data_IF_918087884326
#
_entry.id   IF_918087884326
#
_cell.length_a   1.000
_cell.length_b   1.000
_cell.length_c   1.000
_cell.angle_alpha   90.00
_cell.angle_beta   90.00
_cell.angle_gamma   90.00
#
_symmetry.space_group_name_H-M   'P 1'
#
loop_
_entity.id
_entity.type
_entity.pdbx_description
1 polymer ?
#
# COMPACT_ATOMS: atom_id res chain seq x y z
N UNK A 1 33.65 -20.57 -63.02
CA UNK A 1 34.57 -20.17 -61.61
C UNK A 1 33.35 -19.26 -60.41
N UNK A 2 32.12 -19.36 -59.90
CA UNK A 2 31.70 -18.11 -59.45
C UNK A 2 30.57 -19.05 -58.22
N UNK A 3 31.98 -18.63 -57.03
CA UNK A 3 31.34 -19.59 -55.56
C UNK A 3 30.57 -18.19 -55.06
N UNK A 4 29.59 -18.77 -54.47
CA UNK A 4 28.91 -18.06 -53.51
C UNK A 4 28.95 -18.51 -52.26
N UNK A 5 29.74 -17.71 -51.67
CA UNK A 5 29.68 -17.50 -49.89
C UNK A 5 28.20 -17.29 -49.38
N UNK A 6 27.75 -18.52 -48.85
CA UNK A 6 26.26 -18.12 -47.80
C UNK A 6 27.34 -17.59 -46.73
N UNK A 7 26.78 -16.27 -45.82
CA UNK A 7 27.59 -15.91 -44.74
C UNK A 7 26.71 -16.31 -43.77
N UNK A 8 26.44 -17.12 -42.83
CA UNK A 8 25.34 -16.89 -41.59
C UNK A 8 25.72 -15.97 -40.73
N UNK A 9 24.90 -14.63 -40.64
CA UNK A 9 25.29 -13.89 -39.83
C UNK A 9 24.26 -14.24 -37.93
N UNK A 10 25.05 -15.28 -37.03
CA UNK A 10 24.58 -15.69 -35.94
C UNK A 10 24.20 -13.96 -35.09
N UNK A 11 22.85 -13.89 -34.93
CA UNK A 11 22.63 -12.94 -34.42
C UNK A 11 22.54 -13.74 -32.33
N UNK A 12 23.87 -13.19 -32.14
CA UNK A 12 23.68 -13.23 -30.57
C UNK A 12 22.77 -12.44 -29.65
N UNK A 13 21.69 -12.95 -29.34
CA UNK A 13 20.76 -12.18 -28.71
C UNK A 13 21.38 -12.35 -27.33
N UNK A 14 22.29 -11.37 -27.21
CA UNK A 14 22.31 -11.01 -25.42
C UNK A 14 21.73 -10.69 -24.85
N UNK A 15 21.08 -11.56 -24.17
CA UNK A 15 20.00 -11.37 -23.10
C UNK A 15 20.90 -10.74 -22.07
N UNK A 16 20.63 -9.26 -21.86
CA UNK A 16 21.53 -8.61 -20.11
C UNK A 16 20.41 -9.40 -19.58
N UNK A 17 20.89 -10.41 -18.51
CA UNK A 17 20.67 -11.00 -16.98
C UNK A 17 20.85 -9.49 -16.29
N UNK A 18 19.43 -8.83 -16.15
CA UNK A 18 19.23 -7.82 -15.33
C UNK A 18 19.95 -8.51 -14.06
N UNK A 19 21.37 -8.77 -13.08
CA UNK A 19 21.87 -9.02 -11.82
C UNK A 19 20.43 -8.18 -11.17
N UNK A 20 19.37 -9.00 -10.45
CA UNK A 20 18.18 -8.53 -9.29
C UNK A 20 19.52 -7.85 -8.12
N UNK A 21 19.10 -6.87 -8.12
CA UNK A 21 20.56 -6.52 -6.86
C UNK A 21 19.67 -6.75 -5.38
N UNK A 22 20.01 -7.72 -4.47
CA UNK A 22 19.98 -7.99 -3.32
C UNK A 22 19.59 -6.91 -2.21
N UNK A 23 20.80 -5.98 -2.77
CA UNK A 23 20.99 -4.86 -1.85
C UNK A 23 19.81 -4.42 -1.46
N UNK A 24 18.28 -3.41 -1.53
CA UNK A 24 17.34 -3.47 -1.36
C UNK A 24 16.90 -4.12 -0.42
N UNK A 25 16.61 -5.49 -0.86
CA UNK A 25 16.27 -6.51 0.34
C UNK A 25 17.08 -6.32 1.69
N UNK A 26 18.25 -6.40 1.74
CA UNK A 26 19.39 -6.52 2.78
C UNK A 26 19.01 -4.85 3.76
N UNK A 27 18.19 -3.64 2.94
CA UNK A 27 17.90 -2.56 3.76
C UNK A 27 16.74 -2.62 4.30
N UNK A 28 15.99 -2.92 3.94
CA UNK A 28 14.57 -3.40 4.42
C UNK A 28 14.30 -4.34 5.39
N UNK A 29 15.45 -5.47 5.52
CA UNK A 29 15.41 -6.42 5.94
C UNK A 29 15.03 -6.77 8.07
N UNK A 30 15.53 -5.65 8.53
CA UNK A 30 14.96 -5.39 9.43
C UNK A 30 13.25 -5.09 10.54
N UNK A 31 12.72 -4.30 9.20
CA UNK A 31 11.29 -3.83 9.29
C UNK A 31 10.79 -5.49 8.85
N UNK A 32 11.56 -6.24 8.08
CA UNK A 32 11.07 -7.41 7.92
C UNK A 32 10.57 -8.49 8.84
N UNK A 33 11.77 -8.28 9.60
CA UNK A 33 11.87 -9.22 10.97
C UNK A 33 10.94 -8.66 12.23
N UNK A 34 10.55 -7.13 11.97
CA UNK A 34 9.83 -6.42 13.11
C UNK A 34 8.62 -6.73 12.51
N UNK A 35 8.15 -6.96 11.63
CA UNK A 35 6.51 -7.31 11.08
C UNK A 35 6.41 -8.94 10.88
N UNK A 36 7.59 -9.67 10.95
CA UNK A 36 7.57 -10.94 11.43
C UNK A 36 7.31 -11.11 12.85
N UNK A 37 8.12 -10.83 13.80
CA UNK A 37 7.96 -11.23 15.23
C UNK A 37 6.63 -10.37 15.44
N UNK A 38 6.45 -9.62 14.51
CA UNK A 38 4.66 -8.65 15.08
C UNK A 38 3.07 -9.15 14.72
N UNK A 39 3.78 -10.21 13.74
CA UNK A 39 2.65 -11.15 13.04
C UNK A 39 1.74 -11.26 14.11
N UNK A 40 -0.09 -11.52 13.60
CA UNK A 40 -0.78 -12.02 14.32
C UNK A 40 -0.43 -14.01 14.69
N UNK A 41 -0.98 -14.62 16.01
CA UNK A 41 -0.67 -15.67 16.04
C UNK A 41 -0.76 -16.33 15.29
N UNK A 42 -0.34 -17.96 14.62
CA UNK A 42 -0.59 -18.56 14.07
C UNK A 42 -2.19 -19.17 13.95
N UNK A 43 -2.94 -19.62 15.09
CA UNK A 43 -4.45 -19.49 15.22
C UNK A 43 -5.25 -18.75 15.05
N UNK A 44 -5.39 -17.03 14.93
CA UNK A 44 -5.81 -15.85 14.83
C UNK A 44 -5.58 -16.20 13.19
N UNK A 45 -4.05 -16.26 12.48
CA UNK A 45 -4.59 -16.58 11.34
C UNK A 45 -5.33 -17.37 10.26
N UNK A 46 -5.20 -18.65 10.92
CA UNK A 46 -5.67 -19.92 10.55
C UNK A 46 -7.61 -19.44 10.63
N UNK A 47 -7.94 -19.31 11.81
CA UNK A 47 -9.02 -18.74 11.74
C UNK A 47 -9.99 -17.61 11.00
N UNK A 48 -8.55 -16.55 10.64
CA UNK A 48 -8.92 -15.20 9.30
C UNK A 48 -9.44 -16.10 8.20
N UNK A 49 -8.28 -16.84 8.03
CA UNK A 49 -8.30 -18.02 6.58
C UNK A 49 -9.65 -18.77 6.21
N UNK A 50 -10.01 -19.75 7.37
CA UNK A 50 -11.11 -20.46 7.49
C UNK A 50 -12.19 -19.38 7.61
N UNK A 51 -12.19 -18.27 7.53
CA UNK A 51 -13.20 -17.18 7.59
C UNK A 51 -13.60 -17.05 5.94
N UNK A 52 -12.50 -16.27 5.47
CA UNK A 52 -12.52 -16.34 4.26
C UNK A 52 -13.09 -17.09 3.39
N UNK A 53 -12.59 -18.73 3.34
CA UNK A 53 -12.71 -19.82 3.05
C UNK A 53 -14.12 -20.14 2.98
N UNK A 54 -15.02 -20.21 4.08
CA UNK A 54 -16.41 -19.57 4.27
C UNK A 54 -17.42 -18.89 3.81
N UNK A 55 -16.95 -17.73 3.55
CA UNK A 55 -17.19 -16.47 2.63
C UNK A 55 -17.50 -17.14 1.20
N UNK A 56 -16.43 -17.44 0.66
CA UNK A 56 -16.20 -18.14 -0.73
C UNK A 56 -16.58 -19.08 -0.85
N UNK A 57 -16.68 -20.23 -0.24
CA UNK A 57 -17.19 -21.48 -0.68
C UNK A 57 -17.71 -22.55 0.65
N UNK A 58 -18.62 -22.28 1.07
CA UNK A 58 -19.00 -22.46 2.29
C UNK A 58 -19.44 -23.73 2.52
N UNK A 59 -19.72 -24.19 1.27
CA UNK A 59 -20.19 -25.95 1.36
C UNK A 59 -19.06 -26.77 1.12
N UNK A 60 -17.47 -26.55 1.07
CA UNK A 60 -16.59 -26.81 0.89
C UNK A 60 -15.38 -26.48 2.50
N UNK A 61 -15.88 -26.07 2.96
CA UNK A 61 -15.13 -25.63 4.26
C UNK A 61 -14.58 -27.11 4.94
N UNK A 62 -14.92 -27.74 5.10
CA UNK A 62 -14.28 -29.08 5.47
C UNK A 62 -13.61 -29.96 4.29
N UNK A 63 -13.40 -29.64 2.84
CA UNK A 63 -12.37 -30.07 2.15
C UNK A 63 -10.99 -29.85 2.07
N UNK A 64 -10.59 -28.26 3.24
CA UNK A 64 -9.57 -27.82 2.74
C UNK A 64 -8.81 -28.01 3.91
N UNK A 65 -7.95 -28.32 4.50
CA UNK A 65 -6.84 -28.79 5.94
C UNK A 65 -5.53 -27.30 5.46
N UNK A 66 -6.09 -26.16 6.48
CA UNK A 66 -5.07 -24.82 6.17
C UNK A 66 -3.82 -25.11 7.28
N UNK A 67 -2.83 -24.96 7.41
CA UNK A 67 -1.65 -25.07 8.13
C UNK A 67 -0.13 -23.62 7.69
N UNK A 68 -0.47 -23.04 9.00
CA UNK A 68 0.55 -22.23 9.07
C UNK A 68 2.03 -23.02 9.12
N UNK A 69 3.06 -22.45 8.15
CA UNK A 69 4.37 -23.31 8.54
C UNK A 69 5.75 -22.48 8.48
N UNK A 70 6.67 -22.56 9.26
CA UNK A 70 8.01 -21.71 9.23
C UNK A 70 8.63 -21.41 7.93
N UNK A 71 9.14 -20.26 7.65
CA UNK A 71 9.72 -20.09 6.33
C UNK A 71 11.06 -21.07 5.85
N UNK A 72 11.77 -21.88 7.77
CA UNK A 72 12.76 -22.99 6.53
C UNK A 72 12.04 -23.94 6.14
N UNK A 73 11.09 -24.36 6.45
CA UNK A 73 10.21 -25.42 5.33
C UNK A 73 10.05 -24.56 3.55
N UNK A 74 10.35 -23.60 3.42
CA UNK A 74 10.32 -22.88 2.59
C UNK A 74 11.44 -22.27 2.16
N UNK A 75 12.40 -22.87 2.26
CA UNK A 75 14.08 -22.49 2.14
C UNK A 75 14.37 -21.08 2.55
N UNK A 76 13.75 -20.48 3.53
CA UNK A 76 13.95 -19.04 4.26
C UNK A 76 13.08 -17.98 3.82
N UNK A 77 12.32 -18.41 2.48
CA UNK A 77 11.07 -17.45 1.72
C UNK A 77 9.53 -17.88 2.17
N UNK A 78 8.95 -16.48 2.30
CA UNK A 78 7.58 -16.71 2.24
C UNK A 78 7.57 -17.80 1.12
N UNK A 79 6.02 -18.51 1.60
CA UNK A 79 5.87 -19.27 0.25
C UNK A 79 4.56 -20.15 0.73
N UNK A 80 3.94 -20.68 -0.31
CA UNK A 80 2.70 -21.74 -0.37
C UNK A 80 2.79 -23.05 -0.35
N UNK A 81 2.39 -24.50 0.03
CA UNK A 81 2.60 -25.57 -0.59
C UNK A 81 0.97 -26.56 -0.58
N UNK A 82 0.60 -26.79 -1.82
CA UNK A 82 -0.32 -27.61 -2.02
C UNK A 82 -0.18 -28.80 -1.80
N UNK A 83 -1.03 -29.77 -1.13
CA UNK A 83 -0.85 -31.03 -1.45
C UNK A 83 -1.86 -32.13 -1.04
N UNK A 84 -2.20 -33.24 -1.06
CA UNK A 84 -3.24 -33.88 -1.27
C UNK A 84 -3.40 -34.84 0.19
N UNK A 85 -4.09 -34.90 0.67
CA UNK A 85 -4.30 -35.36 2.01
C UNK A 85 -4.29 -36.88 2.28
N UNK A 86 -3.44 -38.19 2.68
CA UNK A 86 -3.06 -39.21 2.16
C UNK A 86 -4.01 -40.06 3.32
N UNK A 87 -5.74 -40.69 2.37
CA UNK A 87 -5.63 -41.75 3.40
C UNK A 87 -7.43 -41.39 3.28
N UNK A 88 -8.25 -42.49 2.92
CA UNK A 88 -9.58 -42.74 3.31
C UNK A 88 -10.50 -41.55 2.91
N UNK A 89 -11.00 -41.42 1.74
CA UNK A 89 -12.21 -40.72 1.72
C UNK A 89 -13.46 -41.31 2.42
N UNK A 90 -13.61 -40.79 3.77
CA UNK A 90 -14.75 -40.54 4.58
C UNK A 90 -15.46 -39.43 3.78
N UNK A 91 -16.65 -39.36 3.89
CA UNK A 91 -17.27 -38.39 3.56
C UNK A 91 -17.47 -37.42 4.60
N UNK A 92 -17.09 -36.08 4.14
CA UNK A 92 -16.36 -34.61 4.80
C UNK A 92 -14.73 -34.54 5.59
N UNK A 93 -14.17 -35.32 5.33
CA UNK A 93 -12.59 -35.60 5.35
C UNK A 93 -11.91 -34.07 4.68
N UNK A 94 -10.97 -33.54 5.31
CA UNK A 94 -10.42 -32.85 4.19
C UNK A 94 -9.74 -33.75 2.93
N UNK A 95 -9.47 -33.19 1.50
CA UNK A 95 -9.00 -33.64 0.38
C UNK A 95 -7.65 -33.12 0.18
N UNK A 96 -7.44 -31.73 0.22
CA UNK A 96 -6.51 -30.93 0.15
C UNK A 96 -5.90 -29.94 1.44
N UNK A 97 -4.53 -30.21 1.34
CA UNK A 97 -3.97 -29.47 2.77
C UNK A 97 -2.96 -28.15 1.87
N UNK A 98 -3.22 -27.16 2.51
CA UNK A 98 -2.56 -25.94 2.11
C UNK A 98 -1.79 -25.60 3.33
N UNK A 99 -0.53 -25.67 3.30
CA UNK A 99 0.72 -24.81 4.21
C UNK A 99 0.93 -23.36 3.60
N UNK A 100 1.03 -22.46 4.05
CA UNK A 100 1.35 -21.02 4.53
C UNK A 100 2.37 -20.74 4.94
N UNK A 101 3.20 -19.65 4.99
CA UNK A 101 3.83 -18.83 6.19
C UNK A 101 3.17 -17.83 6.51
N UNK A 102 1.72 -17.48 6.18
CA UNK A 102 1.07 -16.26 6.28
C UNK A 102 -0.46 -17.00 5.97
N UNK A 103 -1.64 -16.35 6.79
CA UNK A 103 -2.81 -16.52 6.10
C UNK A 103 -2.94 -16.00 4.88
N UNK A 104 -1.99 -15.07 4.51
CA UNK A 104 -2.19 -14.24 2.71
C UNK A 104 -1.60 -15.32 2.00
N UNK A 105 -0.60 -15.48 2.52
CA UNK A 105 0.08 -17.38 1.77
C UNK A 105 -0.79 -18.19 1.29
N UNK A 106 -1.54 -18.96 2.28
CA UNK A 106 -2.32 -19.68 2.60
C UNK A 106 -3.46 -19.61 1.99
N UNK A 107 -4.23 -18.23 1.70
CA UNK A 107 -5.42 -18.01 0.71
C UNK A 107 -4.85 -17.73 -0.23
N UNK A 108 -3.72 -17.65 -0.59
CA UNK A 108 -2.94 -17.18 -2.41
C UNK A 108 -3.05 -18.84 -2.82
N UNK A 109 -2.41 -19.41 -1.91
CA UNK A 109 -2.63 -20.83 -2.66
C UNK A 109 -4.05 -21.98 -2.59
N UNK A 110 -5.13 -20.88 -1.69
CA UNK A 110 -5.96 -21.38 -2.00
C UNK A 110 -6.37 -20.89 -3.94
N UNK A 111 -6.94 -19.75 -3.95
CA UNK A 111 -6.90 -19.68 -4.96
C UNK A 111 -5.96 -19.79 -6.11
N UNK A 112 -4.42 -20.69 -6.08
CA UNK A 112 -4.34 -20.81 -7.21
C UNK A 112 -4.62 -22.14 -7.13
N UNK A 113 -4.98 -22.97 -5.90
CA UNK A 113 -5.78 -24.29 -6.33
C UNK A 113 -6.61 -24.19 -7.46
N UNK A 114 -7.77 -23.59 -6.81
CA UNK A 114 -8.91 -23.33 -7.36
C UNK A 114 -8.94 -22.55 -8.46
N UNK A 115 -7.84 -21.79 -9.23
CA UNK A 115 -7.66 -21.31 -10.77
C UNK A 115 -7.36 -22.49 -11.55
N UNK A 116 -5.64 -23.28 -10.89
CA UNK A 116 -5.67 -24.25 -12.02
C UNK A 116 -5.83 -25.65 -11.95
N UNK A 117 -6.53 -25.85 -10.73
CA UNK A 117 -7.38 -27.42 -10.59
C UNK A 117 -8.98 -27.40 -10.72
N UNK A 118 -9.45 -26.29 -10.69
CA UNK A 118 -10.79 -26.71 -10.01
C UNK A 118 -11.40 -25.48 -11.61
N UNK A 119 -10.34 -24.98 -12.34
CA UNK A 119 -10.76 -23.65 -13.48
C UNK A 119 -11.87 -22.66 -13.09
N UNK A 120 -11.84 -22.32 -11.84
CA UNK A 120 -12.12 -21.62 -11.05
C UNK A 120 -11.50 -19.43 -11.53
N UNK A 121 -12.52 -19.00 -11.36
CA UNK A 121 -11.96 -16.91 -11.44
C UNK A 121 -12.72 -16.55 -10.19
N UNK A 122 -11.74 -15.49 -9.64
CA UNK A 122 -12.22 -14.40 -8.69
C UNK A 122 -11.93 -12.96 -9.13
N UNK A 123 -13.12 -12.29 -9.78
CA UNK A 123 -12.67 -10.31 -9.51
C UNK A 123 -14.04 -9.64 -8.70
N UNK A 124 -13.50 -8.68 -8.87
CA UNK A 124 -14.39 -7.99 -8.58
C UNK A 124 -15.89 -8.53 -8.92
N UNK A 125 -17.35 -8.00 -8.03
CA UNK A 125 -18.44 -8.08 -8.47
C UNK A 125 -18.62 -7.28 -9.85
N UNK A 126 -18.14 -6.23 -10.24
CA UNK A 126 -18.11 -5.22 -11.76
C UNK A 126 -17.27 -5.60 -12.77
N UNK A 127 -16.87 -6.49 -12.82
CA UNK A 127 -15.54 -7.13 -13.61
C UNK A 127 -16.09 -8.75 -14.23
N UNK A 128 -17.40 -8.95 -13.55
CA UNK A 128 -17.59 -10.88 -13.51
C UNK A 128 -17.73 -11.14 -12.16
N UNK A 129 -17.61 -10.69 -11.03
CA UNK A 129 -17.49 -11.71 -9.71
C UNK A 129 -16.66 -12.97 -9.34
N UNK A 130 -17.08 -13.86 -9.02
CA UNK A 130 -16.74 -14.99 -8.62
C UNK A 130 -17.30 -16.15 -9.84
N UNK A 131 -16.70 -16.53 -10.57
CA UNK A 131 -16.82 -18.03 -11.44
C UNK A 131 -16.22 -19.46 -10.25
N UNK A 132 -17.43 -20.14 -9.66
CA UNK A 132 -16.82 -21.06 -9.12
C UNK A 132 -17.96 -22.00 -9.31
N UNK A 133 -18.65 -22.42 -10.40
CA UNK A 133 -19.32 -23.67 -11.03
C UNK A 133 -18.64 -24.39 -11.47
N UNK A 134 -17.20 -24.44 -11.85
CA UNK A 134 -16.88 -25.25 -12.20
C UNK A 134 -15.41 -25.99 -11.31
N UNK A 135 -16.12 -25.62 -9.81
CA UNK A 135 -15.39 -26.26 -8.57
C UNK A 135 -16.19 -27.46 -8.19
N UNK A 136 -15.69 -28.76 -8.41
CA UNK A 136 -16.19 -29.75 -8.30
C UNK A 136 -16.88 -30.02 -6.54
N UNK A 137 -18.03 -30.63 -6.52
CA UNK A 137 -18.46 -30.98 -5.09
C UNK A 137 -17.69 -31.63 -4.03
N UNK A 138 -17.48 -31.28 -2.45
CA UNK A 138 -17.07 -32.07 -2.19
C UNK A 138 -16.65 -33.50 -1.89
N UNK A 139 -16.14 -34.05 -1.84
CA UNK A 139 -15.15 -35.33 -2.26
C UNK A 139 -14.84 -36.01 -3.82
N UNK A 140 -14.81 -35.30 -4.41
CA UNK A 140 -14.58 -34.66 -6.11
C UNK A 140 -13.60 -34.02 -6.33
N UNK A 141 -12.72 -33.12 -5.46
CA UNK A 141 -11.92 -32.62 -6.08
C UNK A 141 -10.66 -32.68 -6.42
N UNK A 142 -10.32 -32.14 -7.32
CA UNK A 142 -8.98 -32.97 -8.51
C UNK A 142 -7.53 -32.67 -7.87
N UNK A 143 -7.32 -34.05 -7.53
CA UNK A 143 -6.14 -34.10 -6.54
C UNK A 143 -4.90 -33.71 -7.40
N UNK A 144 -4.00 -32.98 -7.05
CA UNK A 144 -2.50 -32.69 -7.11
C UNK A 144 -1.47 -33.40 -7.38
N UNK A 145 -0.17 -33.37 -7.99
CA UNK A 145 0.72 -34.42 -8.13
C UNK A 145 1.11 -34.72 -7.13
N UNK A 146 1.68 -36.30 -6.91
CA UNK A 146 2.33 -36.59 -5.71
C UNK A 146 2.99 -36.22 -4.96
N UNK A 147 4.05 -35.21 -5.48
CA UNK A 147 5.00 -34.09 -5.15
C UNK A 147 4.24 -33.01 -4.52
N UNK A 148 3.46 -32.71 -4.69
CA UNK A 148 2.88 -31.34 -4.19
C UNK A 148 3.23 -30.36 -4.77
N UNK A 149 2.90 -29.04 -4.67
CA UNK A 149 3.21 -27.79 -5.37
C UNK A 149 3.78 -26.25 -4.32
N UNK A 150 4.63 -26.43 -4.41
CA UNK A 150 5.56 -25.14 -3.30
C UNK A 150 5.59 -23.87 -4.70
N UNK A 151 4.84 -22.84 -3.72
CA UNK A 151 5.26 -22.03 -4.81
C UNK A 151 5.77 -20.33 -3.69
N UNK A 152 7.03 -20.29 -3.90
CA UNK A 152 7.45 -19.33 -3.17
C UNK A 152 7.39 -17.21 -3.90
N UNK A 153 7.03 -16.87 -2.72
CA UNK A 153 7.28 -15.70 -3.21
C UNK A 153 8.20 -14.94 -4.09
N UNK A 154 8.01 -14.39 -4.94
CA UNK A 154 9.18 -13.79 -5.47
C UNK A 154 9.36 -12.20 -5.14
N UNK A 155 8.58 -11.55 -3.96
CA UNK A 155 9.12 -10.72 -3.54
C UNK A 155 8.35 -10.67 -1.83
N UNK A 156 9.15 -10.00 -0.97
CA UNK A 156 8.82 -9.98 0.29
C UNK A 156 7.03 -8.81 0.54
N UNK A 157 7.65 -8.09 -0.10
CA UNK A 157 6.00 -7.34 -0.70
C UNK A 157 5.61 -6.91 -1.77
N UNK A 158 3.88 -7.30 -1.80
CA UNK A 158 3.10 -6.83 -2.68
C UNK A 158 1.96 -5.88 -2.10
N UNK A 159 2.49 -4.83 -2.83
CA UNK A 159 1.63 -3.90 -2.63
C UNK A 159 0.14 -3.19 -3.43
N UNK A 160 -0.84 -2.64 -2.76
CA UNK A 160 -2.27 -2.46 -3.62
C UNK A 160 -2.58 -1.29 -2.86
N UNK A 161 -3.24 -0.45 -3.89
CA UNK A 161 -4.11 0.77 -3.85
C UNK A 161 -3.05 1.81 -4.42
N UNK A 162 -3.75 3.02 -4.63
CA UNK A 162 -3.29 4.48 -5.15
C UNK A 162 -4.00 5.18 -4.04
N UNK A 163 -3.33 6.35 -3.47
CA UNK A 163 -3.93 7.42 -2.69
C UNK A 163 -5.43 7.81 -3.41
N UNK A 164 -5.23 7.98 -4.56
CA UNK A 164 -6.53 8.63 -5.64
C UNK A 164 -8.21 7.71 -5.40
N UNK A 165 -7.82 6.14 -5.33
CA UNK A 165 -8.11 5.18 -5.40
C UNK A 165 -9.32 4.76 -3.99
N UNK A 166 -9.13 5.75 -3.11
CA UNK A 166 -9.91 6.60 -1.64
C UNK A 166 -11.30 7.10 -1.95
N UNK A 167 -11.09 8.13 -3.10
CA UNK A 167 -12.25 8.85 -3.64
C UNK A 167 -12.49 8.35 -5.00
N UNK A 168 -12.27 8.25 -5.82
CA UNK A 168 -12.84 7.46 -7.11
C UNK A 168 -13.36 5.80 -6.80
N UNK A 169 -13.24 5.15 -5.27
CA UNK A 169 -13.84 3.81 -5.47
C UNK A 169 -14.69 3.50 -4.03
N UNK A 170 -13.28 3.65 -3.29
CA UNK A 170 -13.46 3.80 -1.89
C UNK A 170 -14.32 4.61 -1.07
N UNK A 171 -14.99 6.03 -1.53
CA UNK A 171 -15.77 6.92 -1.12
C UNK A 171 -16.87 6.67 -0.09
N UNK A 172 -17.49 5.53 -0.67
CA UNK A 172 -18.73 4.92 -0.20
C UNK A 172 -19.05 3.91 0.10
N UNK A 173 -17.99 2.86 0.34
CA UNK A 173 -18.04 2.06 0.63
C UNK A 173 -18.18 1.31 2.32
N UNK A 174 -19.31 0.78 2.73
CA UNK A 174 -18.83 0.30 4.16
C UNK A 174 -18.25 -1.16 4.13
N UNK A 175 -18.29 -1.16 5.78
CA UNK A 175 -17.75 -2.70 5.90
C UNK A 175 -17.93 -4.19 5.13
N UNK A 176 -19.58 -3.99 4.65
CA UNK A 176 -19.47 -5.56 3.81
C UNK A 176 -18.53 -5.48 2.66
N UNK A 177 -18.58 -3.96 1.82
CA UNK A 177 -17.53 -3.82 0.95
C UNK A 177 -16.26 -4.24 0.80
N UNK A 178 -16.03 -3.74 2.35
CA UNK A 178 -14.33 -3.76 2.74
C UNK A 178 -13.61 -5.03 3.25
N UNK A 179 -14.94 -5.93 4.08
CA UNK A 179 -14.14 -7.44 3.88
C UNK A 179 -13.92 -8.04 2.35
N UNK A 180 -15.18 -7.98 1.29
CA UNK A 180 -14.72 -8.59 0.20
C UNK A 180 -13.65 -8.30 -0.31
N UNK A 181 -13.47 -6.76 -0.56
CA UNK A 181 -11.57 -6.64 -0.94
C UNK A 181 -10.63 -6.52 -0.18
N UNK A 182 -10.39 -6.79 1.15
CA UNK A 182 -9.72 -7.81 2.21
C UNK A 182 -9.85 -9.35 1.44
N UNK A 183 -10.25 -9.69 1.98
CA UNK A 183 -10.60 -11.08 1.26
C UNK A 183 -10.26 -11.33 -0.32
N UNK A 184 -10.05 -10.34 -1.01
CA UNK A 184 -9.65 -10.62 -2.60
C UNK A 184 -8.47 -10.50 -2.59
N UNK A 185 -8.08 -8.91 -1.54
CA UNK A 185 -6.49 -8.67 -1.50
C UNK A 185 -5.38 -10.23 -0.78
N UNK A 186 -6.40 -10.99 0.24
CA UNK A 186 -5.31 -11.99 0.42
C UNK A 186 -5.59 -13.25 -0.90
N UNK A 187 -6.45 -13.40 -1.03
CA UNK A 187 -6.87 -14.50 -2.37
C UNK A 187 -5.57 -13.74 -3.52
N UNK A 188 -5.44 -12.88 -4.37
CA UNK A 188 -4.41 -12.41 -4.68
C UNK A 188 -2.85 -12.06 -4.13
N UNK A 189 -2.77 -12.73 -2.70
CA UNK A 189 -1.18 -12.54 -2.42
C UNK A 189 -0.40 -11.35 -1.82
N UNK A 190 -1.53 -9.91 -1.55
CA UNK A 190 -1.39 -8.87 -1.60
C UNK A 190 -1.19 -8.62 0.21
N UNK A 191 -0.18 -8.30 0.45
CA UNK A 191 0.23 -8.22 2.13
C UNK A 191 1.13 -6.93 2.58
N UNK A 192 0.95 -5.93 1.66
CA UNK A 192 1.32 -4.55 2.21
C UNK A 192 0.03 -3.27 1.59
N UNK A 193 -1.20 -3.22 1.93
CA UNK A 193 -2.22 -2.33 1.61
C UNK A 193 -2.48 -0.90 2.04
N UNK A 194 -2.53 -0.22 1.68
CA UNK A 194 -2.83 1.53 1.82
C UNK A 194 -4.20 1.56 2.88
N UNK A 195 -4.24 1.80 3.72
CA UNK A 195 -4.94 2.19 4.76
C UNK A 195 -5.06 3.57 5.06
N UNK A 196 -6.23 4.06 4.61
CA UNK A 196 -6.61 6.05 4.46
C UNK A 196 -7.74 6.01 5.19
N UNK A 197 -8.48 5.29 5.51
CA UNK A 197 -9.83 5.70 5.76
C UNK A 197 -10.24 6.28 7.52
N UNK A 198 -10.95 6.96 6.94
CA UNK A 198 -11.12 7.77 8.17
C UNK A 198 -9.90 8.69 8.85
N UNK A 199 -8.64 9.09 8.28
CA UNK A 199 -7.65 9.96 8.82
C UNK A 199 -8.40 11.02 9.17
N UNK A 200 -9.55 11.64 8.96
CA UNK A 200 -9.90 12.94 9.31
C UNK A 200 -10.12 13.12 10.86
N UNK A 201 -10.65 12.07 11.28
CA UNK A 201 -10.86 11.92 12.57
C UNK A 201 -9.75 11.83 13.08
N UNK A 202 -8.52 11.37 12.91
CA UNK A 202 -7.37 11.40 13.49
C UNK A 202 -6.97 12.74 13.64
N UNK A 203 -7.05 13.53 12.26
CA UNK A 203 -6.88 15.11 12.13
C UNK A 203 -7.76 15.87 13.19
N UNK A 204 -8.73 16.14 13.23
CA UNK A 204 -9.72 16.59 14.34
C UNK A 204 -8.93 16.61 15.48
N UNK A 205 -8.70 15.17 16.13
CA UNK A 205 -8.21 14.78 17.37
C UNK A 205 -7.08 15.29 17.80
N UNK A 206 -5.93 15.50 16.75
CA UNK A 206 -4.80 16.15 16.54
C UNK A 206 -4.89 17.73 16.41
N UNK A 207 -5.40 18.10 15.92
CA UNK A 207 -5.69 19.83 15.89
C UNK A 207 -6.45 20.39 16.79
N UNK A 208 -7.01 19.55 17.62
CA UNK A 208 -8.12 20.02 18.85
C UNK A 208 -6.59 20.59 19.89
N UNK A 209 -5.28 19.54 19.98
CA UNK A 209 -4.48 19.31 20.69
C UNK A 209 -3.42 20.65 20.55
N UNK A 210 -3.58 21.48 19.22
CA UNK A 210 -3.26 22.44 18.89
C UNK A 210 -4.02 24.04 18.97
N UNK A 211 -5.35 23.54 19.78
CA UNK A 211 -6.35 24.84 19.86
C UNK A 211 -6.79 25.14 18.57
N UNK A 212 -7.05 24.54 17.74
CA UNK A 212 -8.05 25.11 16.60
C UNK A 212 -9.48 24.19 16.99
N UNK A 213 -10.77 24.83 16.28
CA UNK A 213 -11.74 24.41 16.97
C UNK A 213 -12.19 23.47 15.82
N UNK A 214 -12.93 23.17 15.99
CA UNK A 214 -13.39 22.05 15.08
C UNK A 214 -14.30 22.65 13.86
N UNK A 215 -14.75 23.69 14.03
CA UNK A 215 -15.44 24.85 12.86
C UNK A 215 -14.42 25.26 12.06
N UNK A 216 -13.13 25.48 12.26
CA UNK A 216 -11.74 25.82 11.66
C UNK A 216 -11.41 24.89 10.83
N UNK A 217 -11.90 23.22 11.18
CA UNK A 217 -11.64 22.31 9.80
C UNK A 217 -12.43 22.02 8.97
N UNK A 218 -13.64 23.05 9.34
CA UNK A 218 -15.03 22.52 8.04
C UNK A 218 -14.15 23.31 6.50
N UNK A 219 -13.08 24.19 6.63
CA UNK A 219 -12.54 24.88 5.80
C UNK A 219 -11.35 24.14 5.13
N UNK A 220 -10.50 23.10 6.10
CA UNK A 220 -9.46 22.28 5.78
C UNK A 220 -9.68 20.74 4.91
N UNK A 221 -10.93 20.49 5.40
CA UNK A 221 -11.16 19.22 4.91
C UNK A 221 -11.94 19.42 3.31
N UNK A 222 -11.19 18.47 2.50
CA UNK A 222 -12.47 18.41 0.99
C UNK A 222 -13.74 17.43 1.84
N UNK A 223 -14.96 16.99 0.82
CA UNK A 223 -15.77 16.41 0.67
C UNK A 223 -15.66 14.65 0.59
N UNK A 224 -16.06 13.58 1.17
CA UNK A 224 -15.70 12.44 1.09
C UNK A 224 -14.89 12.56 -0.52
N UNK A 225 -15.52 12.27 -1.86
CA UNK A 225 -15.78 12.29 -2.67
C UNK A 225 -13.83 12.75 -3.07
N UNK A 226 -13.27 13.49 -2.72
CA UNK A 226 -12.07 14.32 -3.02
C UNK A 226 -11.20 14.48 -1.89
N UNK A 227 -11.39 13.86 -1.28
CA UNK A 227 -10.34 13.35 0.07
C UNK A 227 -9.04 13.17 -0.18
N UNK A 228 -8.97 11.83 -1.54
CA UNK A 228 -7.42 11.83 -2.05
C UNK A 228 -6.49 13.60 -2.22
N UNK A 229 -7.31 13.84 -2.95
CA UNK A 229 -6.34 15.47 -3.75
C UNK A 229 -6.49 16.73 -1.64
N UNK A 230 -7.58 16.54 -1.17
CA UNK A 230 -7.51 17.51 -0.04
C UNK A 230 -6.30 16.71 0.97
N UNK A 231 -5.55 15.22 1.10
CA UNK A 231 -4.77 14.64 1.72
C UNK A 231 -3.43 14.68 0.88
N UNK A 232 -3.68 14.55 0.06
CA UNK A 232 -1.98 15.45 -0.75
C UNK A 232 -1.90 17.01 -0.71
N UNK A 233 -2.59 17.79 -0.20
CA UNK A 233 -2.83 18.68 -0.28
C UNK A 233 -2.59 19.86 -1.18
N UNK A 234 -3.27 19.25 -2.23
CA UNK A 234 -3.85 20.02 -3.91
C UNK A 234 -5.30 20.94 -3.40
N UNK A 235 -6.11 20.23 -2.76
CA UNK A 235 -7.64 21.20 -2.74
C UNK A 235 -8.07 21.26 -1.44
N UNK A 236 -8.64 22.21 -0.72
CA UNK A 236 -9.67 22.11 0.75
C UNK A 236 -10.77 22.57 0.65
N UNK A 237 -11.70 22.20 1.35
CA UNK A 237 -12.92 22.81 1.48
C UNK A 237 -14.32 22.13 0.36
N UNK A 238 -13.65 21.98 -0.85
CA UNK A 238 -14.40 21.64 -1.83
C UNK A 238 -14.94 20.16 -1.56
N UNK A 239 -16.54 20.67 -1.81
CA UNK A 239 -17.62 19.16 -1.39
C UNK A 239 -17.95 19.30 0.29
N UNK A 240 -17.43 19.94 0.77
CA UNK A 240 -17.33 19.76 2.67
C UNK A 240 -18.81 20.81 2.96
N UNK A 241 -18.58 21.14 4.43
CA UNK A 241 -17.80 19.85 5.32
C UNK A 241 -18.17 18.68 5.41
N UNK A 242 -17.33 17.97 6.39
CA UNK A 242 -17.88 16.54 6.34
C UNK A 242 -18.38 16.46 7.63
N UNK A 243 -19.95 16.07 8.01
CA UNK A 243 -20.26 15.91 9.10
C UNK A 243 -19.81 15.21 10.58
N UNK A 244 -19.52 15.06 11.53
CA UNK A 244 -19.31 14.53 12.43
C UNK A 244 -19.65 12.89 12.55
N UNK A 245 -20.76 12.80 12.31
CA UNK A 245 -20.90 11.32 11.72
C UNK A 245 -20.60 10.50 10.66
N UNK A 246 -20.07 11.15 9.85
CA UNK A 246 -18.59 10.55 9.00
C UNK A 246 -17.34 10.40 9.79
N UNK A 247 -17.21 11.89 10.03
CA UNK A 247 -15.81 11.61 11.40
C UNK A 247 -15.63 10.02 11.86
N UNK A 248 -16.96 10.13 12.91
CA UNK A 248 -16.84 8.98 14.15
C UNK A 248 -17.01 7.45 12.96
N UNK A 249 -18.22 7.30 11.90
CA UNK A 249 -18.15 6.15 10.99
C UNK A 249 -17.21 5.91 10.25
N UNK A 250 -16.54 6.73 9.99
CA UNK A 250 -15.10 6.43 8.91
C UNK A 250 -14.28 6.03 9.78
N UNK A 251 -14.02 6.24 11.67
CA UNK A 251 -13.06 5.83 12.71
C UNK A 251 -13.10 4.35 12.66
N UNK A 252 -14.51 4.11 13.12
CA UNK A 252 -14.76 2.72 13.23
C UNK A 252 -14.51 2.00 11.89
N UNK A 253 -14.93 2.16 11.17
CA UNK A 253 -14.75 1.69 9.82
C UNK A 253 -13.29 1.12 9.08
N UNK A 254 -12.53 2.28 9.40
CA UNK A 254 -10.59 1.83 9.65
C UNK A 254 -10.33 0.75 10.97
N UNK A 255 -11.09 0.92 12.01
CA UNK A 255 -10.30 0.46 13.10
C UNK A 255 -11.23 -1.49 13.09
N UNK A 256 -12.10 -1.65 11.91
CA UNK A 256 -12.24 -3.15 11.02
C UNK A 256 -11.30 -3.34 10.08
N UNK A 257 -11.32 -2.32 9.22
CA UNK A 257 -9.94 -2.95 8.31
C UNK A 257 -9.00 -3.01 8.56
N UNK A 258 -8.38 -2.00 9.76
CA UNK A 258 -6.80 -2.60 10.17
C UNK A 258 -7.25 -3.76 10.73
N UNK A 259 -8.13 -4.24 11.77
CA UNK A 259 -7.94 -5.54 12.69
C UNK A 259 -7.99 -6.58 11.20
N UNK A 260 -8.71 -6.81 10.73
CA UNK A 260 -8.93 -7.84 9.40
C UNK A 260 -7.48 -7.88 8.70
N UNK A 261 -6.74 -7.09 8.56
CA UNK A 261 -5.55 -6.91 7.70
C UNK A 261 -4.96 -7.55 8.38
N UNK A 262 -4.26 -7.12 9.59
CA UNK A 262 -3.44 -7.78 10.69
C UNK A 262 -3.96 -9.30 11.11
N UNK A 263 -5.23 -9.91 11.00
CA UNK A 263 -6.02 -10.95 11.34
C UNK A 263 -5.46 -11.75 9.97
N UNK A 264 -5.29 -11.72 8.54
CA UNK A 264 -4.45 -11.89 7.59
C UNK A 264 -2.93 -12.01 7.28
N UNK A 265 -2.61 -10.95 8.50
CA UNK A 265 -0.76 -11.13 8.32
C UNK A 265 -0.72 -10.41 7.42
N UNK A 266 -1.61 -9.03 7.15
CA UNK A 266 -0.98 -8.13 5.95
C UNK A 266 -0.59 -7.03 6.95
N UNK A 267 0.08 -6.15 6.44
CA UNK A 267 0.92 -4.78 6.88
C UNK A 267 0.34 -3.80 6.12
N UNK A 268 -0.61 -3.03 6.97
CA UNK A 268 -1.37 -1.98 6.16
C UNK A 268 -0.35 -0.91 6.44
N UNK A 269 -0.62 -0.07 5.15
CA UNK A 269 0.50 1.51 5.25
C UNK A 269 -0.37 2.43 5.65
N UNK A 270 -0.10 3.18 7.04
CA UNK A 270 -0.95 4.13 7.40
C UNK A 270 -0.46 5.70 7.20
N UNK A 271 -1.52 6.59 7.28
CA UNK A 271 -0.91 8.09 6.50
C UNK A 271 -0.01 8.53 7.34
N UNK A 272 1.00 9.77 7.02
CA UNK A 272 1.79 10.70 8.30
C UNK A 272 1.45 11.80 7.41
N UNK A 273 1.63 12.71 8.16
CA UNK A 273 1.99 14.70 8.05
C UNK A 273 3.13 14.68 7.08
N UNK A 274 2.37 15.80 5.58
CA UNK A 274 3.19 16.09 4.80
C UNK A 274 3.38 17.31 4.84
N UNK A 275 3.14 18.38 5.89
CA UNK A 275 3.05 19.71 5.67
C UNK A 275 1.80 20.36 5.90
N UNK A 276 0.87 19.65 5.26
CA UNK A 276 -0.23 20.72 4.70
C UNK A 276 -1.02 20.73 6.30
N UNK A 277 -1.62 21.82 6.37
CA UNK A 277 -2.35 22.34 8.12
C UNK A 277 -3.61 23.19 7.35
N UNK A 278 -4.38 23.62 8.40
CA UNK A 278 -5.22 24.53 8.07
C UNK A 278 -5.21 26.00 8.25
N UNK A 279 -5.57 26.79 7.62
CA UNK A 279 -5.35 27.94 7.34
C UNK A 279 -5.60 28.71 8.99
N UNK A 280 -6.44 28.34 9.62
CA UNK A 280 -6.36 28.87 11.16
C UNK A 280 -5.22 28.32 12.03
N UNK A 281 -3.90 27.09 11.84
CA UNK A 281 -3.23 27.35 12.25
C UNK A 281 -2.26 28.78 11.95
N UNK A 282 -2.19 29.47 11.52
CA UNK A 282 -1.78 31.06 11.30
C UNK A 282 -2.23 31.83 12.07
N UNK A 283 -3.26 31.86 12.83
CA UNK A 283 -3.84 32.39 13.97
C UNK A 283 -3.78 32.07 15.18
N UNK A 284 -3.33 30.74 15.57
CA UNK A 284 -2.84 30.40 16.74
C UNK A 284 -1.19 30.21 16.90
N UNK A 285 -0.35 30.06 15.85
CA UNK A 285 0.78 30.56 15.91
C UNK A 285 0.82 31.15 14.77
N UNK A 286 0.76 32.62 14.98
CA UNK A 286 1.15 34.03 14.19
C UNK A 286 2.89 34.12 13.51
N UNK A 287 4.31 33.08 14.48
CA UNK A 287 5.11 33.44 14.41
C UNK A 287 5.85 31.79 13.42
N UNK A 288 4.43 31.18 13.34
CA UNK A 288 4.86 29.87 12.17
C UNK A 288 5.18 30.18 11.22
N UNK A 289 5.67 29.76 10.36
CA UNK A 289 6.59 29.82 9.10
C UNK A 289 5.48 29.20 8.08
N UNK A 290 4.18 29.55 7.77
CA UNK A 290 3.16 29.01 6.74
C UNK A 290 2.88 29.79 5.37
N UNK A 291 2.98 29.09 4.36
CA UNK A 291 3.26 29.94 3.04
C UNK A 291 2.01 28.90 2.73
N UNK A 292 1.20 29.85 1.24
CA UNK A 292 0.09 29.42 0.58
C UNK A 292 0.98 28.90 -0.88
N UNK A 293 0.20 27.24 -1.16
CA UNK A 293 0.54 27.06 -2.14
C UNK A 293 0.08 27.60 -3.33
N UNK A 294 0.48 27.31 -4.52
CA UNK A 294 0.01 27.74 -6.17
C UNK A 294 -1.47 26.89 -6.23
N UNK A 295 -1.72 27.35 -7.12
CA UNK A 295 -3.42 26.99 -7.76
C UNK A 295 -3.77 25.15 -8.81
N UNK A 296 -3.69 24.49 -7.69
CA UNK A 296 -4.10 23.20 -8.64
C UNK A 296 -4.84 22.83 -8.96
N UNK A 297 -5.29 23.65 -10.45
CA UNK A 297 -6.01 22.99 -11.29
C UNK A 297 -7.60 23.26 -11.02
N UNK A 298 -8.16 24.60 -10.25
CA UNK A 298 -9.24 24.80 -10.26
C UNK A 298 -10.63 24.80 -11.13
N UNK A 299 -11.15 25.13 -11.30
CA UNK A 299 -12.44 25.79 -12.09
C UNK A 299 -12.37 26.92 -12.17
N UNK A 300 -11.74 27.66 -13.24
CA UNK A 300 -11.56 28.89 -13.62
C UNK A 300 -10.24 29.69 -12.60
N UNK A 301 -9.28 28.96 -12.18
CA UNK A 301 -8.69 29.64 -11.27
C UNK A 301 -8.92 29.74 -10.00
N UNK A 302 -10.40 29.56 -9.50
CA UNK A 302 -10.98 29.98 -8.25
C UNK A 302 -10.10 29.26 -7.28
N UNK A 303 -9.03 30.62 -6.70
CA UNK A 303 -8.58 30.08 -5.36
C UNK A 303 -9.26 30.06 -3.75
N UNK A 304 -10.60 29.74 -4.39
CA UNK A 304 -11.51 29.75 -2.76
C UNK A 304 -11.59 28.14 -2.02
N UNK A 305 -10.89 26.95 -3.45
CA UNK A 305 -10.83 25.64 -3.07
C UNK A 305 -9.07 24.81 -3.30
N UNK A 306 -8.34 25.71 -3.44
CA UNK A 306 -7.02 25.03 -3.88
C UNK A 306 -6.02 26.18 -2.51
N UNK A 307 -4.40 25.58 -3.26
CA UNK A 307 -4.01 26.83 -2.66
C UNK A 307 -3.94 26.82 -1.26
N UNK A 308 -3.51 25.05 -0.88
CA UNK A 308 -3.51 24.99 1.02
C UNK A 308 -2.11 25.84 1.33
N UNK A 309 -2.10 25.77 2.85
CA UNK A 309 -1.32 26.12 3.25
C UNK A 309 -0.50 25.14 3.79
N UNK A 310 1.23 25.27 3.30
CA UNK A 310 2.14 24.46 3.88
C UNK A 310 3.20 25.25 4.91
N UNK A 311 2.91 24.26 5.90
CA UNK A 311 3.69 24.66 7.27
C UNK A 311 5.22 24.38 6.68
N UNK A 312 6.24 25.04 6.85
CA UNK A 312 7.78 24.85 5.92
C UNK A 312 8.30 24.15 7.36
N UNK A 313 9.56 22.98 6.97
CA UNK A 313 9.74 21.67 7.72
C UNK A 313 10.51 22.65 8.57
N UNK A 314 10.71 23.97 8.24
CA UNK A 314 12.29 24.66 9.32
C UNK A 314 11.41 25.09 10.46
N UNK A 315 10.23 25.04 10.58
CA UNK A 315 9.37 25.33 11.85
C UNK A 315 9.51 24.23 12.47
N UNK A 316 9.83 24.66 13.89
CA UNK A 316 9.21 23.19 15.13
C UNK A 316 8.17 22.67 15.22
N UNK A 317 6.98 23.58 14.90
CA UNK A 317 5.88 23.01 14.90
C UNK A 317 5.38 21.89 13.82
N UNK A 318 6.68 21.67 12.84
CA UNK A 318 6.20 20.43 11.64
C UNK A 318 6.51 19.17 12.31
N UNK A 319 7.59 19.21 12.94
CA UNK A 319 8.37 17.74 13.64
C UNK A 319 7.04 17.64 15.02
N UNK A 320 6.32 18.76 15.97
CA UNK A 320 5.66 18.46 16.79
C UNK A 320 4.22 18.06 16.32
N UNK A 321 3.32 18.46 14.83
CA UNK A 321 2.63 17.71 14.82
C UNK A 321 2.48 16.37 14.03
N UNK A 322 3.76 16.08 13.35
CA UNK A 322 4.27 15.24 12.59
C UNK A 322 3.86 13.99 13.72
N UNK A 323 4.51 14.67 14.70
CA UNK A 323 5.06 13.26 16.01
C UNK A 323 3.19 12.87 16.58
N UNK A 324 2.42 14.32 16.86
CA UNK A 324 1.73 13.97 17.39
C UNK A 324 0.13 13.24 16.68
N UNK A 325 0.87 13.42 15.00
CA UNK A 325 -0.19 12.46 14.14
C UNK A 325 -0.46 11.16 14.24
N UNK A 326 1.49 10.70 14.32
CA UNK A 326 1.30 9.14 14.82
C UNK A 326 0.98 8.72 15.93
N UNK A 327 1.00 9.19 17.21
CA UNK A 327 0.82 9.29 18.72
C UNK A 327 -0.44 8.59 18.33
N UNK A 328 -1.01 9.82 17.67
CA UNK A 328 -2.77 9.98 17.56
C UNK A 328 -3.43 8.55 17.05
N UNK A 329 -3.04 8.13 16.00
CA UNK A 329 -2.97 6.88 15.13
C UNK A 329 -2.62 5.60 16.27
N UNK A 330 -1.66 5.98 16.77
CA UNK A 330 -1.49 4.52 17.99
C UNK A 330 -2.24 3.96 18.73
N UNK A 331 -2.70 5.72 19.44
CA UNK A 331 -4.02 5.42 20.10
C UNK A 331 -4.65 5.01 19.69
N UNK A 332 -5.83 5.18 19.01
CA UNK A 332 -6.76 5.08 18.33
C UNK A 332 -6.59 3.40 17.58
N UNK A 333 -5.98 3.00 16.70
CA UNK A 333 -5.52 1.86 16.12
C UNK A 333 -5.06 0.86 17.44
N UNK A 334 -4.66 1.12 18.59
CA UNK A 334 -3.61 0.46 19.31
C UNK A 334 -2.08 -0.53 18.71
N UNK A 335 -2.10 0.02 17.35
CA UNK A 335 -0.63 -0.79 16.71
C UNK A 335 -0.44 -0.18 15.36
N UNK A 336 0.98 0.25 15.04
CA UNK A 336 1.12 0.79 13.97
C UNK A 336 2.37 -0.48 13.10
N UNK A 337 2.19 -0.40 11.66
CA UNK A 337 2.86 -1.16 10.92
C UNK A 337 4.25 -0.70 10.38
N UNK A 338 4.82 0.45 11.04
CA UNK A 338 5.89 0.84 11.08
C UNK A 338 6.19 1.34 9.74
N UNK A 339 5.12 1.48 8.61
CA UNK A 339 5.14 1.76 7.49
C UNK A 339 4.01 3.47 7.22
N UNK A 340 4.73 4.03 6.74
CA UNK A 340 3.92 5.49 6.30
C UNK A 340 3.97 6.13 5.56
N UNK A 341 2.68 6.64 4.80
CA UNK A 341 2.61 7.46 3.36
C UNK A 341 2.53 8.76 3.55
N UNK A 342 3.07 9.80 3.02
CA UNK A 342 2.92 10.44 2.92
C UNK A 342 3.36 11.85 1.72
N UNK A 343 3.26 12.51 0.94
CA UNK A 343 3.16 13.29 0.01
C UNK A 343 3.40 14.73 -0.02
N UNK A 344 4.60 15.38 0.35
CA UNK A 344 4.13 17.04 0.32
C UNK A 344 4.10 17.75 -0.89
N UNK A 345 5.15 17.05 -2.25
CA UNK A 345 4.71 17.72 -3.57
C UNK A 345 4.17 16.85 -4.44
N UNK A 346 3.18 16.00 -4.82
CA UNK A 346 2.15 15.73 -5.06
C UNK A 346 1.44 16.62 -6.14
N UNK A 347 1.63 16.69 -7.59
CA UNK A 347 1.64 17.54 -8.26
C UNK A 347 1.47 18.95 -7.80
N UNK A 348 2.40 19.24 -6.75
CA UNK A 348 3.14 20.81 -6.46
C UNK A 348 4.37 21.26 -6.53
N UNK A 349 4.79 22.17 -6.73
CA UNK A 349 6.07 22.52 -7.29
C UNK A 349 6.96 22.86 -5.56
N UNK A 350 7.81 22.70 -5.54
CA UNK A 350 8.71 23.21 -3.78
C UNK A 350 8.80 24.48 -4.54
N UNK A 351 9.00 24.97 -3.30
CA UNK A 351 9.00 26.65 -3.08
C UNK A 351 10.64 27.25 -3.39
N UNK A 352 11.23 26.31 -3.29
CA UNK A 352 12.17 26.79 -3.36
C UNK A 352 13.28 25.19 -4.04
N UNK A 353 14.19 25.61 -5.21
CA UNK A 353 15.44 24.85 -5.89
C UNK A 353 16.13 25.02 -5.23
N UNK A 354 16.64 24.78 -4.22
CA UNK A 354 17.59 24.22 -3.33
C UNK A 354 18.14 22.67 -2.87
N UNK A 355 18.76 22.11 -3.46
CA UNK A 355 18.92 20.56 -2.96
C UNK A 355 18.99 20.97 -1.22
N UNK A 356 19.53 21.54 -0.67
CA UNK A 356 19.92 21.54 0.33
C UNK A 356 18.60 21.43 1.40
N UNK A 357 17.56 23.01 0.85
CA UNK A 357 16.24 22.72 1.00
C UNK A 357 15.42 20.99 1.17
N UNK A 358 15.26 20.34 -0.20
CA UNK A 358 14.67 19.69 -0.07
C UNK A 358 15.46 18.72 0.51
N UNK A 359 16.19 18.23 1.00
CA UNK A 359 16.87 17.32 2.03
C UNK A 359 16.98 17.38 3.42
N UNK A 360 16.51 18.66 3.76
CA UNK A 360 16.09 19.55 4.64
C UNK A 360 14.94 19.26 5.37
N UNK A 361 14.36 19.27 4.04
CA UNK A 361 12.08 19.20 4.53
C UNK A 361 12.33 17.14 4.12
N UNK A 362 12.89 16.36 3.46
CA UNK A 362 12.78 15.14 3.44
C UNK A 362 13.40 14.68 4.97
N UNK A 363 14.49 15.35 5.42
CA UNK A 363 14.30 14.77 7.09
C UNK A 363 13.58 14.94 8.00
N UNK A 364 13.31 16.58 7.56
CA UNK A 364 12.11 16.16 9.26
C UNK A 364 10.73 16.41 8.66
N UNK A 365 10.16 15.82 8.03
CA UNK A 365 9.09 14.58 7.40
C UNK A 365 9.73 13.52 7.75
N UNK A 366 10.47 12.83 7.48
CA UNK A 366 11.04 11.63 8.49
C UNK A 366 11.25 11.74 10.05
N UNK A 367 11.83 12.82 10.68
CA UNK A 367 11.95 12.95 11.70
C UNK A 367 10.10 12.80 12.49
N UNK A 368 9.76 13.31 11.84
CA UNK A 368 8.24 13.92 12.69
C UNK A 368 7.42 12.40 12.51
N UNK A 369 8.30 11.37 11.87
CA UNK A 369 7.48 9.88 12.01
C UNK A 369 8.38 9.37 12.87
N UNK A 370 9.65 9.58 12.66
CA UNK A 370 10.50 8.57 13.67
C UNK A 370 10.18 9.11 15.18
N UNK A 371 10.26 10.18 14.99
CA UNK A 371 9.99 10.24 16.76
C UNK A 371 8.53 9.99 17.40
N UNK A 372 7.54 9.33 17.03
CA UNK A 372 6.43 8.65 17.50
C UNK A 372 6.47 7.11 17.39
N UNK A 373 7.34 6.89 16.12
CA UNK A 373 7.81 5.16 15.99
C UNK A 373 9.15 4.94 15.63
N UNK A 374 10.27 4.56 16.52
CA UNK A 374 11.35 4.95 16.06
C UNK A 374 11.91 3.74 14.99
N UNK A 375 10.74 3.11 14.76
CA UNK A 375 10.78 1.74 13.74
C UNK A 375 10.62 1.96 12.27
N UNK A 376 10.05 3.59 11.86
CA UNK A 376 9.32 4.02 11.11
C UNK A 376 10.33 3.87 9.75
N UNK A 377 9.33 3.80 8.88
CA UNK A 377 9.62 3.72 7.47
C UNK A 377 8.50 4.41 6.71
N UNK A 378 9.39 5.05 5.81
CA UNK A 378 8.52 6.50 4.88
C UNK A 378 8.26 5.58 3.12
N UNK A 379 7.17 5.46 3.01
CA UNK A 379 6.74 4.77 1.70
C UNK A 379 5.65 6.06 1.18
N UNK A 380 6.61 6.39 0.01
CA UNK A 380 6.42 8.31 -0.53
C UNK A 380 6.20 7.05 -2.69
N UNK A 381 5.13 8.07 -3.04
CA UNK A 381 4.61 8.11 -4.21
C UNK A 381 6.35 9.04 -5.37
N UNK A 382 6.44 8.06 -6.02
CA UNK A 382 7.37 8.78 -7.21
C UNK A 382 6.62 9.45 -8.27
N UNK A 383 5.17 9.36 -8.24
CA UNK A 383 4.67 10.43 -9.32
C UNK A 383 5.86 11.82 -9.58
N UNK A 384 5.60 12.60 -8.55
CA UNK A 384 6.76 14.12 -8.89
C UNK A 384 7.67 13.82 -9.34
N UNK A 385 8.11 12.74 -10.05
CA UNK A 385 9.74 12.73 -10.53
C UNK A 385 9.02 12.03 -11.98
N UNK A 386 7.84 12.00 -12.22
CA UNK A 386 7.18 11.93 -13.50
C UNK A 386 6.76 12.94 -13.88
N UNK A 387 6.21 13.76 -13.33
CA UNK A 387 5.05 15.19 -13.51
C UNK A 387 5.97 16.25 -14.18
N UNK A 388 6.54 16.57 -12.80
CA UNK A 388 6.99 18.11 -12.27
C UNK A 388 8.48 18.26 -13.29
N UNK A 389 9.18 18.94 -13.93
CA UNK A 389 10.26 19.15 -14.37
C UNK A 389 11.18 19.87 -13.62
N UNK A 390 10.34 20.19 -12.15
CA UNK A 390 11.74 20.80 -10.95
C UNK A 390 12.35 19.60 -10.83
N UNK A 391 12.32 18.19 -10.82
CA UNK A 391 12.83 17.33 -10.02
C UNK A 391 13.73 16.55 -11.38
N UNK A 392 14.96 17.51 -11.63
CA UNK A 392 16.28 16.99 -12.10
C UNK A 392 16.71 15.93 -11.10
N UNK A 393 17.69 15.33 -11.50
CA UNK A 393 18.82 14.31 -10.74
C UNK A 393 19.75 14.90 -9.68
N UNK A 394 19.66 16.58 -9.02
CA UNK A 394 19.97 17.11 -8.11
C UNK A 394 19.17 17.11 -7.15
N UNK A 395 17.63 17.65 -7.13
CA UNK A 395 16.40 17.63 -6.78
C UNK A 395 16.53 16.09 -6.43
N UNK A 396 15.90 15.28 -6.47
CA UNK A 396 15.94 13.64 -6.64
C UNK A 396 16.67 12.79 -5.70
N UNK A 397 17.83 13.35 -6.03
CA UNK A 397 18.87 12.69 -5.17
C UNK A 397 18.74 13.12 -3.76
N UNK A 398 18.63 14.66 -3.83
CA UNK A 398 18.38 15.61 -2.66
C UNK A 398 16.96 14.80 -1.53
N UNK A 399 15.96 14.73 -2.17
CA UNK A 399 14.88 14.20 -1.38
C UNK A 399 15.31 12.73 -1.03
N UNK A 400 16.00 11.58 -2.17
CA UNK A 400 15.88 10.17 -2.23
C UNK A 400 16.93 10.02 -0.87
N UNK A 401 18.25 10.81 -0.97
CA UNK A 401 18.93 10.36 0.10
C UNK A 401 18.80 11.25 1.26
N UNK A 402 17.74 11.99 2.00
CA UNK A 402 17.51 12.87 2.98
C UNK A 402 17.08 11.64 4.36
N UNK A 403 17.12 10.91 4.29
CA UNK A 403 16.89 9.96 5.40
C UNK A 403 17.72 8.66 4.74
N UNK A 404 18.02 7.87 6.22
CA UNK A 404 18.79 6.85 6.14
C UNK A 404 18.55 5.80 4.86
N UNK A 405 19.55 5.08 4.41
CA UNK A 405 18.95 3.80 3.62
C UNK A 405 18.23 2.85 4.00
N UNK A 406 16.99 2.41 3.39
CA UNK A 406 16.00 1.76 4.19
C UNK A 406 14.99 2.11 4.84
N UNK A 407 15.12 3.51 5.33
CA UNK A 407 13.87 4.18 5.76
C UNK A 407 12.84 5.34 5.05
N UNK A 408 13.33 4.96 3.78
CA UNK A 408 12.74 5.64 2.92
C UNK A 408 12.37 3.97 1.57
N UNK A 409 11.14 3.97 1.11
CA UNK A 409 10.73 3.28 -0.38
C UNK A 409 10.09 3.80 -0.98
N UNK A 410 10.34 3.95 -2.23
CA UNK A 410 9.93 4.75 -3.28
C UNK A 410 8.58 3.81 -4.21
N UNK A 411 7.55 4.08 -4.49
CA UNK A 411 5.88 3.50 -5.05
C UNK A 411 6.72 3.84 -6.60
N UNK A 412 7.16 3.74 -7.75
CA UNK A 412 7.29 3.96 -9.07
C UNK A 412 6.13 3.64 -9.47
N UNK A 413 5.43 4.64 -9.51
CA UNK A 413 3.90 4.52 -9.51
C UNK A 413 3.30 4.12 -11.05
N UNK A 414 3.94 4.31 -11.97
CA UNK A 414 3.47 4.13 -13.63
C UNK A 414 4.47 3.51 -14.42
N UNK A 415 5.21 2.82 -13.65
CA UNK A 415 6.76 1.80 -14.06
C UNK A 415 6.31 0.80 -15.24
N UNK A 416 5.20 0.53 -15.43
CA UNK A 416 4.82 -0.32 -16.81
C UNK A 416 4.60 0.70 -18.04
N UNK A 417 4.35 2.08 -17.58
CA UNK A 417 4.75 3.32 -19.09
C UNK A 417 5.83 4.34 -19.19
N UNK A 418 6.04 4.54 -17.50
CA UNK A 418 6.93 5.62 -17.52
C UNK A 418 7.83 5.24 -15.84
N UNK A 419 8.72 4.05 -15.93
CA UNK A 419 9.73 3.43 -15.35
C UNK A 419 10.81 4.95 -15.21
N UNK A 420 10.75 4.93 -13.60
CA UNK A 420 11.73 6.38 -13.25
C UNK A 420 12.83 5.52 -12.48
N UNK A 421 12.79 4.25 -12.12
CA UNK A 421 14.03 3.02 -12.00
C UNK A 421 15.04 3.28 -12.81
N UNK A 422 14.55 3.11 -14.12
CA UNK A 422 15.72 2.62 -15.47
C UNK A 422 16.40 3.97 -15.47
N UNK A 423 15.62 5.57 -15.72
CA UNK A 423 16.26 6.52 -15.60
C UNK A 423 17.04 7.05 -14.60
N UNK A 424 16.65 6.55 -13.13
CA UNK A 424 17.59 6.83 -12.07
C UNK A 424 18.58 6.43 -11.23
N UNK A 425 18.80 5.40 -12.18
CA UNK A 425 20.03 4.17 -11.49
C UNK A 425 19.09 3.49 -10.10
N UNK A 426 17.83 2.97 -10.88
CA UNK A 426 17.06 2.39 -9.66
C UNK A 426 16.66 2.77 -8.40
N UNK A 427 16.32 4.72 -8.46
CA UNK A 427 16.65 5.65 -7.16
C UNK A 427 17.91 5.69 -6.63
N UNK A 428 18.62 5.71 -7.46
CA UNK A 428 20.24 6.12 -6.60
C UNK A 428 20.79 5.34 -5.48
N UNK A 429 20.25 4.25 -5.45
CA UNK A 429 20.07 3.10 -4.69
C UNK A 429 19.20 3.18 -3.22
N UNK A 430 17.96 3.84 -3.06
CA UNK A 430 16.82 3.84 -2.66
C UNK A 430 16.01 2.45 -2.81
N UNK A 431 15.63 1.65 -1.91
CA UNK A 431 14.51 0.89 -2.27
C UNK A 431 13.26 1.39 -2.95
N UNK A 432 12.43 0.94 -3.57
CA UNK A 432 11.41 0.69 -4.49
C UNK A 432 10.37 -0.37 -4.74
N UNK A 433 9.13 -0.01 -5.18
CA UNK A 433 7.86 -1.04 -5.70
C UNK A 433 7.59 -0.90 -6.97
N UNK A 434 7.62 -1.43 -7.85
CA UNK A 434 7.39 -1.52 -9.32
C UNK A 434 5.74 -1.40 -9.52
N UNK A 435 5.42 -0.55 -9.78
CA UNK A 435 3.63 -0.40 -9.39
C UNK A 435 3.00 -0.39 -11.04
N UNK A 436 2.31 -1.16 -11.22
CA UNK A 436 1.60 -0.79 -12.68
C UNK A 436 -0.30 0.14 -12.24
N UNK A 437 -0.29 1.23 -13.15
CA UNK A 437 -1.36 2.14 -12.72
C UNK A 437 -2.07 1.87 -14.31
N UNK A 438 -2.96 1.08 -14.24
CA UNK A 438 -3.72 0.61 -15.41
C UNK A 438 -5.24 1.46 -15.73
N UNK A 439 -5.28 2.25 -14.84
CA UNK A 439 -6.80 2.97 -15.06
C UNK A 439 -6.42 4.75 -14.52
N UNK A 440 -6.78 5.44 -15.23
CA UNK A 440 -6.52 6.90 -15.29
C UNK A 440 -8.22 7.40 -15.02
N UNK A 441 -8.64 7.98 -13.89
CA UNK A 441 -9.93 8.77 -14.03
C UNK A 441 -11.35 8.30 -14.12
N UNK A 442 -11.76 6.84 -14.09
CA UNK A 442 -13.15 6.11 -14.30
C UNK A 442 -13.16 5.33 -13.34
N UNK A 443 -12.09 4.45 -12.75
CA UNK A 443 -12.43 3.17 -11.62
C UNK A 443 -10.76 3.02 -11.35
N UNK A 444 -10.26 3.79 -10.16
CA UNK A 444 -8.86 4.24 -9.79
C UNK A 444 -8.77 2.96 -9.18
N UNK A 445 -9.46 1.78 -8.93
CA UNK A 445 -8.99 0.29 -8.21
C UNK A 445 -7.97 -0.31 -9.27
N UNK A 446 -6.17 0.18 -9.16
CA UNK A 446 -5.12 -0.58 -9.51
C UNK A 446 -5.25 -2.02 -9.66
N UNK A 447 -5.56 -2.82 -10.10
CA UNK A 447 -4.95 -4.09 -9.76
C UNK A 447 -3.06 -4.14 -10.24
N UNK A 448 -2.58 -4.28 -9.29
CA UNK A 448 -1.32 -4.75 -9.24
C UNK A 448 -0.75 -5.84 -9.43
N UNK A 449 0.13 -6.62 -10.60
CA UNK A 449 0.82 -7.47 -10.39
C UNK A 449 1.79 -6.67 -9.91
N UNK A 450 2.75 -7.41 -8.68
CA UNK A 450 3.82 -6.30 -8.77
C UNK A 450 5.11 -7.37 -8.66
N UNK A 451 6.15 -6.63 -9.26
CA UNK A 451 7.28 -7.10 -9.46
C UNK A 451 8.34 -6.17 -8.69
N UNK A 452 8.60 -6.25 -7.57
CA UNK A 452 9.94 -5.37 -6.93
C UNK A 452 11.12 -6.45 -7.59
N UNK A 453 11.67 -5.46 -8.99
CA UNK A 453 12.96 -5.25 -9.45
C UNK A 453 13.84 -4.03 -8.38
N UNK A 454 15.06 -5.07 -7.69
CA UNK A 454 15.96 -4.73 -7.44
C UNK A 454 17.00 -4.26 -8.36
#
# INVERSE_FOLDING_TARGET
MDSISLIFIFCVFCFSIANSSTLGINYVSPLLEIQERERAPSSVQLTAAYDVLNRLIPSHFSSFQFLIILKEYCGGEFCFNISNLPGSAQDGSPEIIISGTTAVDILSGLHWYLKYWCGAHISWSKTGGAQLASVPDPGSLPAVQDAGVVVKRPVPWSYYQNAVTSSYTFAWWDWERWEKEIDWMALQGINLPLAFTGQEAIWQKVFKNFNISTSSLDDFFGGPAFLAWSRMGNLHKWGGPLPQSWLDQQLILQKKILARMYELGMTPVLPAFSGNVPAALKHVFPSAKISRLGNWFTVNSDPRWCCTYLLDATDPLFVKIGKAFIEQQLKEYGRSSHIYNCDTFDENTPPVDDPEYISSLGATIFEGMQRADSDAVWLMQGWLFTYDPFWRPTQMKALLHSVPLGKLIVLDLYAEVKPIWATSKQFYGTPYIWKVTLLFFICASDVVFNVIKF
#
